data_IF_460057981806
#
_entry.id   IF_460057981806
#
_cell.length_a   1.000
_cell.length_b   1.000
_cell.length_c   1.000
_cell.angle_alpha   90.00
_cell.angle_beta   90.00
_cell.angle_gamma   90.00
#
_symmetry.space_group_name_H-M   'P 1'
#
loop_
_entity.id
_entity.type
_entity.pdbx_description
1 polymer ?
#
# COMPACT_ATOMS: atom_id res chain seq x y z
N UNK A 1 -24.11 -6.14 -55.70
CA UNK A 1 -24.74 -7.89 -54.73
C UNK A 1 -23.08 -8.58 -54.56
N UNK A 2 -22.44 -8.43 -54.05
CA UNK A 2 -21.17 -9.08 -53.76
C UNK A 2 -20.53 -9.62 -52.31
N UNK A 3 -21.38 -8.82 -51.31
CA UNK A 3 -21.27 -9.62 -49.28
C UNK A 3 -21.29 -11.14 -49.32
N UNK A 4 -22.26 -11.82 -50.09
CA UNK A 4 -22.40 -13.22 -50.11
C UNK A 4 -21.87 -14.01 -49.52
N UNK A 5 -20.69 -14.30 -50.65
CA UNK A 5 -19.60 -14.98 -50.68
C UNK A 5 -18.63 -15.18 -50.12
N UNK A 6 -18.22 -14.02 -49.26
CA UNK A 6 -17.48 -14.19 -48.07
C UNK A 6 -17.67 -14.89 -46.86
N UNK A 7 -18.86 -14.63 -46.57
CA UNK A 7 -19.75 -15.26 -44.95
C UNK A 7 -19.82 -16.76 -44.85
N UNK A 8 -19.80 -16.76 -46.13
CA UNK A 8 -19.92 -18.64 -46.74
C UNK A 8 -18.99 -18.84 -46.51
N UNK A 9 -17.26 -18.77 -47.09
CA UNK A 9 -16.29 -19.19 -46.97
C UNK A 9 -15.84 -19.15 -45.37
N UNK A 10 -15.92 -17.87 -44.60
CA UNK A 10 -15.64 -17.63 -43.55
C UNK A 10 -16.03 -19.00 -42.43
N UNK A 11 -17.64 -18.97 -42.73
CA UNK A 11 -18.29 -20.34 -41.99
C UNK A 11 -17.65 -21.51 -42.08
N UNK A 12 -17.54 -21.63 -43.49
CA UNK A 12 -17.37 -23.08 -43.90
C UNK A 12 -15.59 -23.49 -42.79
N UNK A 13 -14.62 -22.79 -43.06
CA UNK A 13 -13.45 -22.59 -42.34
C UNK A 13 -13.95 -22.26 -40.96
N UNK A 14 -14.56 -21.77 -40.28
CA UNK A 14 -15.42 -21.83 -39.01
C UNK A 14 -15.40 -23.44 -38.46
N UNK A 15 -16.18 -24.07 -39.16
CA UNK A 15 -16.82 -25.37 -39.41
C UNK A 15 -16.05 -26.50 -39.21
N UNK A 16 -14.75 -26.23 -39.94
CA UNK A 16 -13.55 -27.52 -40.04
C UNK A 16 -12.92 -27.13 -38.82
N UNK A 17 -12.58 -26.39 -38.30
CA UNK A 17 -12.37 -26.35 -36.93
C UNK A 17 -12.29 -26.25 -35.66
N UNK A 18 -13.93 -26.98 -35.70
CA UNK A 18 -14.62 -27.45 -34.55
C UNK A 18 -15.11 -28.54 -34.62
N UNK A 19 -14.24 -29.67 -35.58
CA UNK A 19 -14.34 -30.98 -35.29
C UNK A 19 -12.87 -31.31 -34.96
N UNK A 20 -11.81 -30.50 -34.91
CA UNK A 20 -10.50 -31.44 -33.78
C UNK A 20 -10.63 -31.57 -32.33
N UNK A 21 -10.65 -32.36 -32.10
CA UNK A 21 -10.92 -32.82 -30.64
C UNK A 21 -9.82 -32.07 -29.65
N UNK A 22 -10.24 -30.88 -28.96
CA UNK A 22 -9.27 -30.06 -28.31
C UNK A 22 -8.67 -30.93 -27.36
N UNK A 23 -7.03 -31.07 -27.20
CA UNK A 23 -6.26 -31.20 -26.56
C UNK A 23 -6.75 -31.10 -24.92
N UNK A 24 -6.90 -32.38 -24.40
CA UNK A 24 -7.48 -31.93 -23.09
C UNK A 24 -6.21 -31.34 -21.99
N UNK A 25 -6.67 -29.43 -22.31
CA UNK A 25 -5.39 -28.77 -21.12
C UNK A 25 -5.96 -29.14 -19.77
N UNK A 26 -5.32 -30.25 -18.67
CA UNK A 26 -4.91 -30.21 -17.48
C UNK A 26 -5.12 -28.66 -17.32
N UNK A 27 -5.91 -28.27 -16.29
CA UNK A 27 -5.68 -26.98 -15.99
C UNK A 27 -4.18 -26.95 -14.99
N UNK A 28 -3.05 -26.45 -15.94
CA UNK A 28 -1.76 -26.36 -15.30
C UNK A 28 -2.01 -25.35 -13.83
N UNK A 29 -2.36 -26.41 -12.90
CA UNK A 29 -2.01 -25.56 -11.69
C UNK A 29 -0.38 -24.48 -11.70
N UNK A 30 -0.62 -23.71 -11.69
CA UNK A 30 0.65 -22.61 -11.73
C UNK A 30 0.73 -23.38 -10.12
N UNK A 31 1.97 -24.11 -10.13
CA UNK A 31 3.16 -24.11 -8.82
C UNK A 31 3.58 -22.64 -8.72
N UNK A 32 3.12 -21.91 -7.98
CA UNK A 32 3.44 -20.73 -7.31
C UNK A 32 4.91 -21.60 -6.91
N UNK A 33 5.99 -21.73 -7.83
CA UNK A 33 7.19 -21.74 -7.12
C UNK A 33 7.39 -21.01 -6.25
N UNK A 34 7.75 -20.96 -5.17
CA UNK A 34 7.98 -19.98 -4.09
C UNK A 34 9.19 -19.12 -4.84
N UNK A 35 8.35 -17.83 -4.53
CA UNK A 35 9.16 -16.85 -5.25
C UNK A 35 10.41 -16.88 -4.39
N UNK A 36 11.48 -16.49 -5.22
CA UNK A 36 13.21 -17.20 -4.52
C UNK A 36 13.22 -15.90 -3.45
N UNK A 37 13.92 -16.04 -2.32
CA UNK A 37 14.18 -15.35 -1.43
C UNK A 37 15.59 -14.77 -1.84
N UNK A 38 15.58 -13.16 -0.88
CA UNK A 38 16.66 -12.38 -1.51
C UNK A 38 18.37 -13.20 -1.47
N UNK A 39 18.46 -13.94 -0.64
CA UNK A 39 19.99 -14.58 -0.86
C UNK A 39 19.85 -15.64 -2.23
N UNK A 40 18.54 -15.96 -2.41
CA UNK A 40 18.42 -16.99 -3.75
C UNK A 40 18.46 -16.01 -5.00
N UNK A 41 18.02 -14.57 -5.20
CA UNK A 41 17.78 -13.87 -5.99
C UNK A 41 19.61 -13.16 -5.96
N UNK A 42 20.71 -12.81 -4.82
CA UNK A 42 21.35 -12.47 -4.87
C UNK A 42 22.45 -13.64 -5.70
N UNK A 43 22.64 -14.66 -5.08
CA UNK A 43 23.23 -15.87 -5.81
C UNK A 43 23.26 -15.78 -7.43
N UNK A 44 21.68 -15.87 -7.92
CA UNK A 44 20.91 -15.75 -9.49
C UNK A 44 21.52 -14.66 -9.98
N UNK A 45 21.78 -13.41 -9.36
CA UNK A 45 22.24 -11.97 -9.49
C UNK A 45 23.75 -12.27 -9.95
N UNK A 46 24.81 -12.67 -9.28
CA UNK A 46 25.88 -13.23 -8.97
C UNK A 46 26.83 -14.18 -10.33
N UNK A 47 25.84 -15.22 -10.46
CA UNK A 47 25.44 -16.11 -11.35
C UNK A 47 25.65 -15.62 -12.63
N UNK A 48 24.68 -14.81 -12.94
CA UNK A 48 24.46 -14.12 -14.43
C UNK A 48 25.29 -12.74 -14.78
N UNK A 49 26.25 -12.24 -13.74
CA UNK A 49 26.91 -11.27 -14.18
C UNK A 49 28.21 -11.74 -13.95
N UNK A 50 28.47 -12.85 -13.56
CA UNK A 50 30.21 -13.70 -13.26
C UNK A 50 30.22 -15.05 -14.13
N UNK A 51 28.94 -15.47 -14.49
CA UNK A 51 29.02 -16.73 -14.91
C UNK A 51 28.73 -18.16 -13.29
N UNK A 52 28.43 -19.28 -13.67
CA UNK A 52 27.76 -20.08 -12.98
C UNK A 52 28.39 -21.02 -12.10
N UNK A 53 29.99 -20.74 -12.76
CA UNK A 53 30.82 -22.24 -12.23
C UNK A 53 31.78 -21.56 -10.77
N UNK A 54 31.72 -20.13 -10.81
CA UNK A 54 32.19 -19.12 -9.66
C UNK A 54 31.94 -19.45 -8.35
N UNK A 55 32.33 -19.68 -7.18
CA UNK A 55 32.07 -19.86 -6.07
C UNK A 55 32.68 -18.09 -5.66
N UNK A 56 31.44 -17.59 -5.07
CA UNK A 56 31.16 -16.67 -4.54
C UNK A 56 31.41 -16.42 -2.90
N UNK A 57 32.16 -15.29 -2.18
CA UNK A 57 32.49 -14.96 -0.92
C UNK A 57 31.56 -14.46 -0.14
N UNK A 58 31.45 -14.59 1.03
CA UNK A 58 30.25 -13.99 1.61
C UNK A 58 30.64 -12.35 1.34
N UNK A 59 31.54 -11.88 0.93
CA UNK A 59 31.68 -10.82 1.22
C UNK A 59 30.82 -9.96 -0.24
N UNK A 60 31.20 -10.76 -1.12
CA UNK A 60 30.95 -10.72 -2.77
C UNK A 60 29.26 -10.57 -2.80
N UNK A 61 28.34 -11.13 -1.86
CA UNK A 61 27.41 -11.19 -1.78
C UNK A 61 26.78 -10.48 -0.89
N UNK A 62 27.46 -9.93 0.07
CA UNK A 62 26.88 -8.91 0.78
C UNK A 62 26.95 -7.55 0.04
N UNK A 63 27.80 -7.37 -0.95
CA UNK A 63 27.84 -6.02 -1.61
C UNK A 63 27.29 -6.50 -3.11
N UNK A 64 26.65 -7.56 -3.36
CA UNK A 64 25.86 -7.45 -4.63
C UNK A 64 24.01 -7.17 -4.03
N UNK A 65 24.04 -7.92 -2.43
CA UNK A 65 22.78 -7.76 -1.69
C UNK A 65 22.59 -6.09 -1.70
N UNK A 66 23.22 -5.41 -1.04
CA UNK A 66 23.47 -3.88 -0.83
C UNK A 66 23.16 -3.44 -2.10
N UNK A 67 23.94 -3.34 -3.32
CA UNK A 67 23.12 -3.11 -4.87
C UNK A 67 21.98 -3.33 -5.23
N UNK A 68 21.38 -4.59 -4.98
CA UNK A 68 19.98 -5.02 -4.88
C UNK A 68 19.15 -4.36 -4.04
N UNK A 69 19.42 -3.86 -3.36
CA UNK A 69 17.99 -3.17 -2.19
C UNK A 69 18.13 -1.89 -2.17
N UNK A 70 19.82 -0.99 -2.88
CA UNK A 70 19.47 -0.16 -3.71
C UNK A 70 18.83 0.45 -4.38
N UNK A 71 19.01 -0.61 -5.40
CA UNK A 71 18.05 -0.08 -6.62
C UNK A 71 16.71 -0.19 -6.59
N UNK A 72 16.28 -1.19 -5.71
CA UNK A 72 14.88 -1.06 -4.90
C UNK A 72 14.51 0.01 -4.74
N UNK A 73 15.43 0.41 -3.80
CA UNK A 73 14.92 1.69 -2.69
C UNK A 73 15.03 3.09 -3.62
N UNK A 74 15.88 3.17 -4.90
CA UNK A 74 15.75 4.13 -5.40
C UNK A 74 14.66 4.23 -6.76
N UNK A 75 14.19 3.33 -7.09
CA UNK A 75 12.90 2.57 -8.03
C UNK A 75 11.46 3.27 -7.21
N UNK A 76 11.71 2.64 -6.16
CA UNK A 76 10.59 3.28 -4.85
C UNK A 76 10.21 4.54 -4.72
N UNK A 77 11.51 5.40 -4.53
CA UNK A 77 11.60 7.12 -4.75
C UNK A 77 10.95 7.67 -6.09
N UNK A 78 11.39 6.87 -7.04
CA UNK A 78 10.91 7.55 -8.25
C UNK A 78 9.73 7.07 -8.71
N UNK A 79 8.69 6.04 -8.29
CA UNK A 79 7.39 5.56 -8.18
C UNK A 79 6.66 6.65 -7.14
N UNK A 80 7.42 7.41 -5.89
CA UNK A 80 6.80 7.65 -5.14
C UNK A 80 7.18 9.64 -5.53
N UNK A 81 7.59 9.85 -6.62
CA UNK A 81 7.98 10.93 -6.91
C UNK A 81 7.67 11.57 -8.01
N UNK A 82 6.54 10.62 -8.68
CA UNK A 82 6.74 11.13 -10.80
C UNK A 82 7.36 11.37 -11.07
N UNK A 83 7.17 11.94 -12.76
CA UNK A 83 8.11 11.62 -13.77
C UNK A 83 9.04 12.57 -13.88
N UNK A 84 8.71 13.87 -13.33
CA UNK A 84 8.81 15.40 -13.56
C UNK A 84 10.48 15.34 -12.77
N UNK A 85 10.80 14.38 -11.98
CA UNK A 85 12.09 14.47 -10.95
C UNK A 85 13.06 13.52 -11.87
N UNK A 86 12.62 12.74 -12.74
CA UNK A 86 13.18 11.88 -13.60
C UNK A 86 13.88 12.52 -14.69
N UNK A 87 13.44 13.42 -15.14
CA UNK A 87 13.94 14.64 -16.60
C UNK A 87 15.23 15.77 -16.02
N UNK A 88 14.93 16.12 -14.30
CA UNK A 88 15.59 17.09 -13.82
C UNK A 88 17.02 16.80 -13.47
N UNK A 89 16.96 15.00 -12.71
CA UNK A 89 17.84 14.00 -12.29
C UNK A 89 19.00 13.84 -13.79
N UNK A 90 18.56 13.75 -14.63
CA UNK A 90 19.10 12.84 -16.17
C UNK A 90 19.79 14.59 -16.41
N UNK A 91 19.55 15.77 -16.11
CA UNK A 91 20.05 16.74 -16.46
C UNK A 91 21.01 17.35 -15.73
N UNK A 92 21.11 17.06 -14.61
CA UNK A 92 22.04 17.47 -13.04
C UNK A 92 22.05 16.52 -12.00
N UNK A 93 23.38 15.89 -12.25
CA UNK A 93 23.12 14.90 -11.37
C UNK A 93 23.46 15.36 -9.72
N UNK A 94 24.26 16.15 -9.96
CA UNK A 94 24.68 17.00 -8.68
C UNK A 94 23.91 17.78 -7.82
N UNK A 95 22.53 18.14 -8.60
CA UNK A 95 21.66 19.05 -7.89
C UNK A 95 20.65 17.42 -6.79
N UNK A 96 20.75 16.92 -7.41
CA UNK A 96 19.91 15.71 -6.81
C UNK A 96 20.20 14.92 -6.10
N UNK A 97 21.28 15.07 -6.17
CA UNK A 97 22.22 14.45 -5.07
C UNK A 97 22.25 14.87 -3.84
N UNK A 98 22.38 16.30 -3.79
CA UNK A 98 22.68 17.34 -2.96
C UNK A 98 20.91 17.53 -2.77
N UNK A 99 19.77 18.00 -3.54
CA UNK A 99 18.87 17.91 -2.39
C UNK A 99 18.21 16.62 -1.68
N UNK A 100 18.49 15.32 -2.46
CA UNK A 100 18.76 14.16 -1.77
C UNK A 100 19.23 13.79 -0.06
N UNK A 101 20.56 14.56 -0.04
CA UNK A 101 21.15 14.92 0.68
C UNK A 101 20.53 15.76 1.91
N UNK A 102 19.98 16.70 1.53
CA UNK A 102 19.59 17.67 2.20
C UNK A 102 17.90 17.56 2.39
N UNK A 103 17.00 16.18 1.92
CA UNK A 103 15.80 15.82 1.91
C UNK A 103 16.40 14.54 3.08
N UNK A 104 17.48 13.94 3.25
CA UNK A 104 18.13 13.09 3.85
C UNK A 104 18.61 13.53 5.39
N UNK A 105 18.73 14.51 5.40
CA UNK A 105 19.20 15.41 6.20
C UNK A 105 18.07 15.98 7.60
N UNK A 106 16.46 16.44 6.31
CA UNK A 106 15.66 17.07 6.64
C UNK A 106 14.72 15.81 7.39
N UNK A 107 14.68 14.48 6.76
CA UNK A 107 14.51 13.52 7.48
C UNK A 107 15.23 12.63 8.52
N UNK A 108 16.84 13.47 8.69
CA UNK A 108 17.30 12.98 9.63
C UNK A 108 17.04 13.72 11.05
N UNK A 109 16.34 14.86 10.98
CA UNK A 109 15.22 15.10 11.85
C UNK A 109 14.96 14.15 12.55
N UNK A 110 14.12 13.12 12.42
CA UNK A 110 13.34 12.28 13.06
C UNK A 110 14.43 11.23 13.98
N UNK A 111 15.31 11.40 13.71
CA UNK A 111 16.96 10.95 14.70
C UNK A 111 17.15 11.72 15.52
N UNK A 112 17.52 12.99 15.19
CA UNK A 112 17.52 14.02 16.55
C UNK A 112 16.00 14.31 17.43
N UNK A 113 14.98 14.22 16.45
CA UNK A 113 13.77 13.88 17.57
C UNK A 113 13.77 12.84 18.15
N UNK A 114 13.70 11.84 17.49
CA UNK A 114 14.02 10.78 18.79
C UNK A 114 14.68 10.48 19.92
N UNK A 115 16.17 10.86 19.65
CA UNK A 115 17.00 10.84 20.86
C UNK A 115 16.51 12.24 21.98
N UNK A 116 16.07 13.15 21.45
CA UNK A 116 15.45 14.11 22.81
C UNK A 116 14.57 13.83 23.48
N UNK A 117 13.30 12.91 22.81
CA UNK A 117 12.26 12.06 23.23
C UNK A 117 12.99 11.08 24.34
N UNK A 118 14.01 10.22 24.01
CA UNK A 118 14.43 9.05 24.43
C UNK A 118 15.06 9.78 25.79
N UNK A 119 15.54 10.81 25.98
CA UNK A 119 16.08 12.04 27.16
C UNK A 119 14.42 11.99 27.97
N UNK A 120 13.69 12.78 26.84
CA UNK A 120 12.58 12.89 28.09
C UNK A 120 11.88 11.65 28.73
N UNK A 121 11.56 10.48 28.12
CA UNK A 121 10.99 9.03 28.63
C UNK A 121 11.88 8.71 29.78
N UNK A 122 13.30 9.16 29.38
CA UNK A 122 14.33 8.32 30.11
C UNK A 122 13.98 8.88 31.69
N UNK A 123 14.10 10.42 31.75
CA UNK A 123 14.27 11.82 32.66
C UNK A 123 12.50 11.78 33.38
N UNK A 124 11.59 11.53 32.92
CA UNK A 124 10.22 10.80 33.12
C UNK A 124 10.38 9.86 33.98
N UNK A 125 10.66 8.66 33.51
CA UNK A 125 10.58 7.32 34.33
C UNK A 125 11.97 7.18 35.79
N UNK A 126 12.82 8.43 35.26
CA UNK A 126 13.91 8.09 36.30
C UNK A 126 13.35 8.95 37.56
N UNK A 127 12.76 10.49 37.44
CA UNK A 127 12.75 10.99 38.20
C UNK A 127 11.78 10.49 39.37
N UNK A 128 10.65 9.79 39.37
CA UNK A 128 9.80 8.96 40.47
C UNK A 128 10.66 8.01 41.61
N UNK A 129 12.04 7.54 40.63
CA UNK A 129 12.69 6.68 41.37
C UNK A 129 13.87 7.51 42.51
N UNK A 130 14.33 9.02 42.29
CA UNK A 130 15.45 9.73 42.48
C UNK A 130 14.74 10.59 43.44
N UNK A 131 13.86 10.86 43.11
CA UNK A 131 13.08 12.50 43.49
C UNK A 131 12.62 11.81 45.78
N UNK A 132 12.92 12.95 46.16
CA UNK A 132 12.51 12.98 47.76
C UNK A 132 11.26 12.25 48.01
N UNK A 133 10.31 11.61 47.69
CA UNK A 133 9.30 11.84 47.63
C UNK A 133 9.18 9.91 48.86
N UNK A 134 8.14 9.68 49.98
CA UNK A 134 8.47 8.79 50.42
C UNK A 134 7.91 7.49 49.79
N UNK A 135 8.60 6.19 50.42
CA UNK A 135 8.73 5.07 49.62
C UNK A 135 7.44 4.68 48.98
N UNK A 136 6.28 4.49 49.70
CA UNK A 136 5.09 4.13 48.98
C UNK A 136 4.71 4.78 47.72
N UNK A 137 4.75 6.07 47.93
CA UNK A 137 4.53 6.94 46.92
C UNK A 137 5.68 7.11 45.79
N UNK A 138 7.22 6.16 45.73
CA UNK A 138 7.43 6.51 44.73
C UNK A 138 7.65 5.42 43.56
N UNK A 139 7.00 4.12 44.04
CA UNK A 139 6.51 3.02 43.33
C UNK A 139 5.09 3.10 42.68
N UNK A 140 4.04 4.23 43.13
CA UNK A 140 2.59 4.52 42.53
C UNK A 140 3.23 5.79 41.42
N UNK A 141 3.95 6.21 41.81
CA UNK A 141 4.54 7.96 40.77
C UNK A 141 5.25 6.82 39.65
N UNK A 142 6.46 5.87 39.53
CA UNK A 142 6.52 5.11 38.81
C UNK A 142 6.18 4.64 38.16
N UNK A 143 5.07 3.50 38.47
CA UNK A 143 3.92 2.81 37.75
C UNK A 143 3.26 3.73 36.57
N UNK A 144 2.90 5.04 37.59
CA UNK A 144 2.07 6.03 36.58
C UNK A 144 2.86 6.57 35.69
N UNK A 145 3.84 6.66 35.67
CA UNK A 145 4.77 7.67 34.80
C UNK A 145 5.35 6.79 33.76
N UNK A 146 5.03 4.94 34.01
CA UNK A 146 5.39 3.71 32.88
C UNK A 146 3.87 3.92 32.01
N UNK A 147 2.57 4.21 32.74
CA UNK A 147 1.50 3.96 31.84
C UNK A 147 1.46 5.30 30.78
N UNK A 148 1.83 6.41 31.34
CA UNK A 148 1.93 7.49 30.80
C UNK A 148 2.57 7.73 29.11
N UNK A 149 3.43 7.19 29.74
CA UNK A 149 4.63 6.62 28.67
C UNK A 149 4.40 5.44 27.44
N UNK A 150 3.87 4.59 28.17
CA UNK A 150 3.55 3.44 27.18
C UNK A 150 2.17 3.87 26.43
N UNK A 151 0.98 4.08 27.25
CA UNK A 151 -0.33 5.05 26.79
C UNK A 151 0.37 6.24 25.66
N UNK A 152 1.15 7.18 25.65
CA UNK A 152 1.79 7.68 24.92
C UNK A 152 2.66 7.61 23.64
N UNK A 153 3.59 6.50 23.88
CA UNK A 153 3.66 5.82 22.65
C UNK A 153 3.16 4.94 22.13
N UNK A 154 1.91 4.12 22.40
CA UNK A 154 0.97 3.41 21.76
C UNK A 154 -0.07 4.69 20.95
N UNK A 155 -0.31 5.36 21.76
CA UNK A 155 -1.30 6.54 20.92
C UNK A 155 -0.05 7.41 19.62
N UNK A 156 0.82 7.54 19.58
CA UNK A 156 1.56 8.14 18.95
C UNK A 156 1.90 6.92 17.43
N UNK A 157 2.25 5.62 18.07
CA UNK A 157 2.06 4.64 16.97
C UNK A 157 0.57 4.61 16.19
N UNK A 158 -0.38 4.16 16.50
CA UNK A 158 -1.65 4.13 16.37
C UNK A 158 -2.01 5.04 15.58
N UNK A 159 -1.63 6.38 15.69
CA UNK A 159 -1.83 7.80 14.90
C UNK A 159 -1.02 7.97 13.52
N UNK A 160 0.36 7.48 13.98
CA UNK A 160 1.27 7.33 12.38
C UNK A 160 0.50 5.87 11.51
N UNK A 161 0.19 5.04 11.80
CA UNK A 161 -0.70 3.81 11.28
C UNK A 161 -2.03 4.59 10.68
N UNK A 162 -2.25 5.11 11.74
CA UNK A 162 -3.80 5.74 10.53
C UNK A 162 -3.64 6.59 9.77
N UNK A 163 -2.36 7.65 9.83
CA UNK A 163 -1.74 8.27 8.59
C UNK A 163 -1.21 7.52 7.25
N UNK A 164 -0.39 6.67 7.80
CA UNK A 164 -0.13 5.53 6.62
C UNK A 164 -1.10 5.69 5.61
N UNK A 165 -2.29 4.40 6.54
CA UNK A 165 -3.66 4.01 6.11
C UNK A 165 -3.97 5.01 5.08
N UNK A 166 -4.39 6.38 5.70
CA UNK A 166 -4.78 7.85 4.61
C UNK A 166 -4.12 7.99 3.29
N UNK A 167 -3.07 7.92 3.89
CA UNK A 167 -2.13 8.27 2.53
C UNK A 167 -1.96 6.92 1.44
N UNK A 168 -2.30 5.48 1.75
CA UNK A 168 -2.09 4.40 0.90
C UNK A 168 -3.22 4.26 0.12
N UNK A 169 -4.33 4.77 1.05
CA UNK A 169 -5.39 4.45 0.24
C UNK A 169 -5.79 5.79 -0.50
N UNK A 170 -5.24 7.41 -0.57
CA UNK A 170 -5.42 8.21 -1.29
C UNK A 170 -4.34 7.93 -2.56
N UNK A 171 -3.29 7.09 -2.28
CA UNK A 171 -2.01 7.01 -3.36
C UNK A 171 -3.29 5.83 -4.32
N UNK A 172 -3.72 4.62 -4.26
CA UNK A 172 -4.39 4.13 -4.64
C UNK A 172 -5.88 4.71 -5.19
N UNK A 173 -6.69 5.56 -4.64
CA UNK A 173 -7.69 6.42 -5.62
C UNK A 173 -7.14 7.23 -6.50
N UNK A 174 -5.55 7.98 -6.29
CA UNK A 174 -5.39 8.21 -7.90
C UNK A 174 -4.75 7.47 -8.72
N UNK A 175 -4.47 6.06 -8.49
CA UNK A 175 -4.11 5.32 -9.67
C UNK A 175 -5.33 4.71 -10.30
N UNK A 176 -6.39 4.85 -9.66
CA UNK A 176 -8.11 3.95 -9.80
C UNK A 176 -8.39 5.08 -10.77
N UNK A 177 -8.02 6.78 -10.66
CA UNK A 177 -8.78 7.81 -11.18
C UNK A 177 -8.05 7.86 -12.72
N UNK A 178 -6.80 7.29 -12.43
CA UNK A 178 -5.96 7.12 -13.94
C UNK A 178 -6.24 5.76 -14.83
N UNK A 179 -7.37 4.92 -14.23
CA UNK A 179 -7.56 3.61 -14.95
C UNK A 179 -8.88 4.07 -14.84
N UNK A 180 -9.69 5.31 -15.42
CA UNK A 180 -10.75 5.88 -15.82
C UNK A 180 -11.95 5.58 -14.41
N UNK A 181 -11.83 5.08 -13.32
CA UNK A 181 -12.25 5.03 -12.19
C UNK A 181 -12.65 5.78 -11.20
N UNK A 182 -13.24 7.22 -10.94
CA UNK A 182 -13.26 7.95 -9.89
C UNK A 182 -13.89 7.38 -8.55
N UNK A 183 -13.27 7.57 -7.42
CA UNK A 183 -14.00 7.73 -6.36
C UNK A 183 -13.51 8.49 -5.36
N UNK A 184 -14.66 9.50 -5.42
CA UNK A 184 -15.64 10.65 -4.62
C UNK A 184 -15.97 10.25 -3.22
N UNK A 185 -15.29 10.58 -1.74
CA UNK A 185 -16.15 10.53 -0.41
C UNK A 185 -16.26 11.70 0.09
N UNK A 186 -17.67 12.13 -0.08
CA UNK A 186 -17.97 13.41 0.59
C UNK A 186 -17.72 13.68 2.23
N UNK A 187 -17.95 13.06 2.86
CA UNK A 187 -16.56 13.22 4.39
C UNK A 187 -16.47 11.99 4.45
N UNK A 188 -14.49 12.11 5.17
CA UNK A 188 -14.05 10.84 5.09
C UNK A 188 -13.89 10.80 6.98
N UNK A 189 -13.99 9.91 7.77
CA UNK A 189 -13.08 10.20 8.91
C UNK A 189 -12.63 8.88 9.00
N UNK A 190 -11.58 9.06 10.24
CA UNK A 190 -10.60 8.04 10.50
C UNK A 190 -10.69 7.76 11.84
N UNK A 191 -11.07 6.60 12.09
CA UNK A 191 -10.98 6.81 14.17
C UNK A 191 -11.13 4.90 14.39
N UNK A 192 -11.02 4.21 15.37
CA UNK A 192 -10.93 3.13 16.12
C UNK A 192 -9.62 2.76 16.89
N UNK A 193 -9.58 4.25 17.57
CA UNK A 193 -8.75 3.72 18.81
C UNK A 193 -8.74 3.38 19.62
N UNK A 194 -8.63 2.64 20.48
CA UNK A 194 -6.58 2.19 20.43
C UNK A 194 -6.37 0.77 19.72
N UNK A 195 -7.54 -0.02 19.53
CA UNK A 195 -6.97 -1.11 18.87
C UNK A 195 -7.36 -1.55 17.64
N UNK A 196 -8.08 -0.78 16.52
CA UNK A 196 -8.48 -0.90 15.23
C UNK A 196 -8.10 0.29 14.57
N UNK A 197 -8.61 0.26 13.17
CA UNK A 197 -8.61 1.33 12.46
C UNK A 197 -10.33 1.17 11.74
N UNK A 198 -10.79 2.17 11.66
CA UNK A 198 -11.74 2.71 11.26
C UNK A 198 -12.11 3.39 9.98
N UNK A 199 -12.40 3.56 8.91
CA UNK A 199 -12.49 4.55 7.91
C UNK A 199 -14.12 4.34 7.86
N UNK A 200 -15.00 5.85 7.99
CA UNK A 200 -16.21 5.76 7.04
C UNK A 200 -15.72 6.77 6.59
N UNK A 201 -16.20 6.64 5.18
CA UNK A 201 -16.99 7.68 3.87
C UNK A 201 -18.56 7.75 3.57
N UNK A 202 -19.01 9.01 4.05
CA UNK A 202 -20.43 9.08 3.80
C UNK A 202 -20.95 9.91 2.23
N UNK A 203 -20.93 9.70 1.96
CA UNK A 203 -22.10 10.07 0.52
C UNK A 203 -20.62 9.76 -0.88
N UNK A 204 -20.63 8.71 -0.57
CA UNK A 204 -19.37 8.06 -1.48
C UNK A 204 -19.97 7.87 -2.97
N UNK A 205 -18.76 8.26 -3.74
CA UNK A 205 -19.55 8.39 -5.38
C UNK A 205 -18.55 7.48 -5.68
N UNK A 206 -18.92 6.95 -7.15
CA UNK A 206 -17.89 6.22 -7.92
C UNK A 206 -18.70 6.38 -9.27
N UNK A 207 -17.78 7.23 -9.99
CA UNK A 207 -18.08 7.41 -11.31
C UNK A 207 -17.11 6.53 -12.22
N UNK A 208 -17.11 5.59 -13.33
CA UNK A 208 -16.82 4.33 -13.54
C UNK A 208 -17.09 4.90 -15.75
N UNK A 209 -15.93 5.87 -15.99
CA UNK A 209 -16.15 5.92 -17.72
C UNK A 209 -15.49 4.73 -18.37
N UNK A 210 -16.14 4.11 -19.35
CA UNK A 210 -15.99 2.95 -20.65
C UNK A 210 -16.10 4.08 -21.45
N UNK A 211 -15.26 3.31 -22.57
CA UNK A 211 -15.76 3.98 -24.26
C UNK A 211 -16.52 5.11 -24.37
N UNK A 212 -17.73 3.76 -24.10
CA UNK A 212 -19.19 4.44 -24.73
C UNK A 212 -20.29 4.84 -23.50
N UNK A 213 -20.20 4.45 -22.44
CA UNK A 213 -20.91 4.31 -20.83
C UNK A 213 -20.41 5.23 -19.61
N UNK A 214 -21.07 5.79 -18.99
CA UNK A 214 -20.76 6.97 -17.79
C UNK A 214 -21.22 5.64 -16.69
N UNK A 215 -20.81 4.85 -15.76
CA UNK A 215 -21.81 4.70 -14.62
C UNK A 215 -21.27 5.43 -13.84
N UNK A 216 -22.40 6.14 -12.78
CA UNK A 216 -22.11 6.44 -11.80
C UNK A 216 -22.95 5.48 -10.65
N UNK A 217 -22.50 5.58 -9.25
CA UNK A 217 -22.56 4.45 -8.15
C UNK A 217 -22.57 5.62 -7.29
N UNK A 218 -23.64 6.04 -6.55
CA UNK A 218 -23.66 6.55 -5.07
C UNK A 218 -23.96 5.19 -4.08
N UNK A 219 -23.58 5.50 -3.02
CA UNK A 219 -24.38 4.60 -1.77
C UNK A 219 -24.19 5.74 -0.59
N UNK A 220 -25.12 5.77 0.33
CA UNK A 220 -25.32 5.76 1.76
C UNK A 220 -23.78 6.53 2.42
N UNK A 221 -23.26 5.37 2.76
CA UNK A 221 -22.50 5.08 3.87
C UNK A 221 -21.22 3.93 3.43
N UNK A 222 -19.90 4.10 3.32
CA UNK A 222 -18.92 2.84 3.13
C UNK A 222 -18.38 3.09 4.68
N UNK A 223 -18.28 2.22 5.56
CA UNK A 223 -17.46 1.46 6.68
C UNK A 223 -16.78 0.24 6.24
N UNK A 224 -15.40 1.06 6.55
CA UNK A 224 -13.99 0.02 6.48
C UNK A 224 -13.49 -0.31 7.56
N UNK A 225 -13.40 -1.63 8.00
CA UNK A 225 -12.79 -1.55 9.61
C UNK A 225 -11.36 -2.85 9.15
N UNK A 226 -10.56 -2.40 10.36
CA UNK A 226 -9.36 -3.50 10.15
C UNK A 226 -8.77 -3.27 11.49
N UNK A 227 -8.39 -4.59 11.92
CA UNK A 227 -7.93 -5.02 13.25
C UNK A 227 -6.43 -5.01 13.54
N UNK A 228 -6.21 -4.54 14.49
CA UNK A 228 -4.86 -4.47 14.70
C UNK A 228 -4.03 -5.66 14.68
N UNK A 229 -4.58 -5.95 15.63
CA UNK A 229 -4.17 -8.01 16.09
C UNK A 229 -4.36 -8.88 14.83
N UNK A 230 -5.27 -8.72 13.66
CA UNK A 230 -5.23 -9.17 12.74
C UNK A 230 -5.20 -8.46 10.98
N UNK A 231 -3.74 -7.52 10.52
CA UNK A 231 -3.73 -6.37 9.68
C UNK A 231 -4.38 -7.66 7.98
N UNK A 232 -4.16 -8.36 8.17
CA UNK A 232 -4.61 -9.16 7.07
C UNK A 232 -6.04 -9.79 6.75
N UNK A 233 -6.96 -9.42 7.39
CA UNK A 233 -8.19 -9.39 7.54
C UNK A 233 -8.50 -8.05 7.55
N UNK A 234 -9.66 -7.10 6.70
CA UNK A 234 -10.29 -6.33 5.69
C UNK A 234 -11.50 -6.22 5.71
N UNK A 235 -12.54 -5.39 6.46
CA UNK A 235 -13.89 -5.77 6.35
C UNK A 235 -14.72 -4.16 6.02
N UNK A 236 -15.24 -4.32 5.26
CA UNK A 236 -15.97 -3.31 4.27
C UNK A 236 -17.31 -3.56 4.19
N UNK A 237 -18.62 -2.45 5.34
CA UNK A 237 -19.74 -2.80 5.23
C UNK A 237 -20.02 -1.38 4.45
N UNK A 238 -20.80 -1.78 3.58
CA UNK A 238 -21.85 -0.70 2.71
C UNK A 238 -23.06 -0.27 2.76
N UNK A 239 -23.67 0.32 3.46
CA UNK A 239 -24.84 0.85 3.88
C UNK A 239 -25.56 1.78 2.66
N UNK A 240 -26.93 0.35 2.56
CA UNK A 240 -28.12 0.40 1.38
C UNK A 240 -28.45 2.61 1.92
N UNK A 241 -29.36 3.40 0.64
CA UNK A 241 -29.32 2.89 -0.19
C UNK A 241 -28.37 3.10 -1.46
N UNK A 242 -28.25 2.03 -1.84
CA UNK A 242 -27.45 2.69 -3.17
C UNK A 242 -28.17 2.66 -4.60
N UNK A 243 -27.71 3.88 -5.22
CA UNK A 243 -28.13 4.35 -6.67
C UNK A 243 -26.91 4.30 -7.73
N UNK A 244 -27.35 3.19 -8.44
CA UNK A 244 -26.19 2.95 -9.68
C UNK A 244 -27.28 3.90 -10.61
N UNK A 245 -26.37 4.91 -11.62
CA UNK A 245 -27.00 5.48 -12.93
C UNK A 245 -26.09 5.40 -14.03
N UNK A 246 -26.69 4.94 -15.14
CA UNK A 246 -25.64 4.84 -16.48
C UNK A 246 -26.40 4.33 -17.66
N UNK A 247 -26.12 4.72 -18.75
CA UNK A 247 -26.64 4.79 -20.14
C UNK A 247 -28.29 5.11 -20.28
N UNK A 248 -28.08 6.10 -19.21
CA UNK A 248 -29.75 6.40 -19.22
C UNK A 248 -30.94 5.59 -18.39
N UNK A 249 -30.44 4.73 -17.63
CA UNK A 249 -31.30 4.20 -16.81
C UNK A 249 -30.76 4.10 -14.99
N UNK A 250 -31.62 4.15 -14.23
CA UNK A 250 -31.33 4.46 -12.65
C UNK A 250 -31.90 2.81 -11.92
N UNK A 251 -31.17 2.00 -11.19
CA UNK A 251 -30.98 1.10 -10.50
C UNK A 251 -31.18 1.68 -8.69
N UNK A 252 -31.81 1.48 -7.94
CA UNK A 252 -31.89 1.72 -6.47
C UNK A 252 -31.91 0.55 -6.25
N UNK A 253 -30.93 0.25 -5.31
CA UNK A 253 -31.20 -1.00 -4.19
C UNK A 253 -30.95 -1.02 -2.78
N UNK A 254 -32.17 -1.09 -2.13
CA UNK A 254 -32.07 -1.05 -0.50
C UNK A 254 -31.87 -2.12 0.36
N UNK A 255 -31.12 -2.04 1.22
CA UNK A 255 -30.77 -3.09 2.20
C UNK A 255 -30.63 -2.55 3.44
N UNK A 256 -30.61 -2.97 5.07
CA UNK A 256 -29.83 -2.34 5.99
C UNK A 256 -28.80 -3.41 6.06
N UNK A 257 -27.40 -2.74 6.57
CA UNK A 257 -26.29 -3.55 7.88
C UNK A 257 -27.10 -4.33 8.73
N UNK A 258 -26.20 -4.90 8.96
CA UNK A 258 -26.69 -5.49 10.45
C UNK A 258 -25.48 -5.35 11.20
#
# INVERSE_FOLDING_TARGET
>A
MAKTKSDRTLRALLALEADKPEPTVKPRVRETSPLPNLDERVDLFLRAMHGSQRRFTDGERAEARDRILGAMALDLAEQAGGSEFAEEAANQPDRVLRRANERKAATGGFGATLINLGNIIRDALLFPLIGPMGGPARLVTASLAVLLVAGGAWSGAWFYSARTAETAIAGWLDWEAKSGRIYDCGSRTTGGFPFRVELRCLDPKATMTSDRITLVANAKEIHTVVSLFQPSVLTAEVTGPISISGAGKSYVGNWTSA
#
